data_IF_546321104584
#
_entry.id   IF_546321104584
#
_cell.length_a   1.000
_cell.length_b   1.000
_cell.length_c   1.000
_cell.angle_alpha   90.00
_cell.angle_beta   90.00
_cell.angle_gamma   90.00
#
_symmetry.space_group_name_H-M   'P 1'
#
loop_
_entity.id
_entity.type
_entity.pdbx_description
1 polymer ?
#
# COMPACT_ATOMS: atom_id res chain seq x y z
N UNK A 1 0.48 -17.24 26.57
CA UNK A 1 1.59 -17.31 25.13
C UNK A 1 0.90 -16.23 24.38
N UNK A 2 2.04 -15.05 24.19
CA UNK A 2 1.35 -14.11 23.00
C UNK A 2 1.80 -14.81 21.71
N UNK A 3 1.08 -15.35 21.03
CA UNK A 3 1.08 -15.43 19.55
C UNK A 3 1.88 -14.42 19.00
N UNK A 4 2.74 -14.65 18.29
CA UNK A 4 2.79 -13.40 16.79
C UNK A 4 1.90 -13.19 16.25
N UNK A 5 1.53 -11.89 15.89
CA UNK A 5 1.03 -11.29 14.92
C UNK A 5 2.08 -10.89 13.83
N UNK A 6 1.39 -10.59 12.72
CA UNK A 6 2.01 -10.25 11.53
C UNK A 6 1.21 -10.08 9.93
N UNK A 7 1.91 -9.15 9.33
CA UNK A 7 0.71 -8.80 7.80
C UNK A 7 0.91 -10.18 7.45
N UNK A 8 -0.40 -10.45 6.89
CA UNK A 8 -0.44 -11.43 5.99
C UNK A 8 0.52 -11.39 4.47
N UNK A 9 0.85 -12.62 4.13
CA UNK A 9 1.48 -12.93 2.97
C UNK A 9 0.81 -13.12 1.86
N UNK A 10 0.92 -13.03 0.63
CA UNK A 10 -0.07 -13.38 -0.62
C UNK A 10 -0.03 -14.74 -0.68
N UNK A 11 0.84 -15.88 -0.44
CA UNK A 11 0.39 -16.97 0.32
C UNK A 11 0.03 -17.74 0.97
N UNK A 12 -0.41 -16.98 1.83
CA UNK A 12 -1.64 -17.21 3.52
C UNK A 12 -2.63 -17.25 2.52
N UNK A 13 -3.15 -16.84 1.17
CA UNK A 13 -4.75 -16.93 1.01
C UNK A 13 -5.86 -17.98 0.93
N UNK A 14 -5.05 -19.19 1.03
CA UNK A 14 -5.97 -20.34 1.01
C UNK A 14 -6.09 -20.94 2.63
N UNK A 15 -5.10 -20.52 2.70
CA UNK A 15 -4.90 -20.96 4.60
C UNK A 15 -5.78 -20.17 5.49
N UNK A 16 -6.11 -18.47 4.80
CA UNK A 16 -6.80 -17.66 5.70
C UNK A 16 -8.37 -17.88 5.55
N UNK A 17 -8.68 -18.42 4.21
CA UNK A 17 -9.69 -18.69 3.46
C UNK A 17 -10.27 -19.91 4.57
N UNK A 18 -9.17 -21.24 4.93
CA UNK A 18 -9.85 -22.70 5.36
C UNK A 18 -10.10 -21.79 6.89
N UNK A 19 -9.27 -20.75 7.75
CA UNK A 19 -9.57 -20.79 9.03
C UNK A 19 -11.15 -20.26 8.99
N UNK A 20 -11.77 -19.03 8.01
CA UNK A 20 -12.99 -18.87 7.81
C UNK A 20 -14.23 -20.04 7.61
N UNK A 21 -13.83 -20.96 6.76
CA UNK A 21 -14.59 -21.99 6.51
C UNK A 21 -14.91 -23.08 7.82
N UNK A 22 -13.76 -22.84 9.09
CA UNK A 22 -13.78 -23.76 10.15
C UNK A 22 -14.43 -22.61 11.55
N UNK A 23 -13.64 -21.30 11.33
CA UNK A 23 -14.50 -21.24 12.33
C UNK A 23 -16.27 -20.69 11.93
N UNK A 24 -16.51 -20.48 10.72
CA UNK A 24 -17.99 -20.48 10.41
C UNK A 24 -18.88 -21.95 10.87
N UNK A 25 -18.10 -22.93 11.07
CA UNK A 25 -18.77 -24.24 12.23
C UNK A 25 -19.27 -23.98 13.52
N UNK A 26 -18.57 -23.28 13.97
CA UNK A 26 -19.65 -22.50 15.14
C UNK A 26 -20.74 -22.18 15.21
N UNK A 27 -20.81 -21.76 14.18
CA UNK A 27 -22.94 -21.36 14.14
C UNK A 27 -23.65 -21.90 13.33
N UNK A 28 -22.81 -23.54 13.40
CA UNK A 28 -24.45 -25.06 13.37
C UNK A 28 -25.12 -24.89 13.85
N UNK A 29 -26.58 -24.69 13.88
CA UNK A 29 -27.71 -24.70 14.78
C UNK A 29 -28.09 -23.19 15.15
N UNK A 30 -27.42 -22.14 14.78
CA UNK A 30 -28.07 -20.98 14.50
C UNK A 30 -28.56 -20.38 13.17
N UNK A 31 -29.66 -19.55 13.45
CA UNK A 31 -30.62 -19.05 12.48
C UNK A 31 -29.64 -18.18 11.25
N UNK A 32 -28.79 -17.64 11.64
CA UNK A 32 -27.43 -17.16 10.78
C UNK A 32 -26.49 -17.98 9.79
N UNK A 33 -26.68 -19.67 10.37
CA UNK A 33 -26.17 -20.24 9.86
C UNK A 33 -26.25 -20.54 7.80
N UNK A 34 -27.38 -20.10 7.73
CA UNK A 34 -27.87 -20.53 5.81
C UNK A 34 -27.09 -19.06 5.58
N UNK A 35 -27.18 -18.15 6.16
CA UNK A 35 -25.88 -17.19 5.64
C UNK A 35 -24.64 -17.21 5.66
N UNK A 36 -24.17 -17.43 6.33
CA UNK A 36 -22.23 -17.37 6.58
C UNK A 36 -22.18 -18.87 6.29
N UNK A 37 -22.58 -20.01 5.83
CA UNK A 37 -22.45 -21.39 5.36
C UNK A 37 -22.18 -21.23 3.39
N UNK A 38 -23.29 -20.12 3.28
CA UNK A 38 -23.62 -19.76 1.92
C UNK A 38 -22.33 -18.87 1.25
N UNK A 39 -21.68 -17.66 2.14
CA UNK A 39 -20.63 -16.79 1.72
C UNK A 39 -19.33 -17.92 2.50
N UNK A 40 -18.30 -17.41 1.17
CA UNK A 40 -17.24 -17.55 1.43
C UNK A 40 -16.38 -16.44 1.29
N UNK A 41 -15.47 -16.36 2.10
CA UNK A 41 -14.34 -14.71 1.45
C UNK A 41 -13.74 -15.08 0.20
N UNK A 42 -14.35 -14.66 -0.63
CA UNK A 42 -13.50 -14.11 -2.42
C UNK A 42 -11.90 -14.22 -2.13
N UNK A 43 -10.93 -15.36 -2.52
CA UNK A 43 -10.07 -15.36 -2.70
C UNK A 43 -8.81 -14.18 -3.27
N UNK A 44 -10.05 -13.64 -4.01
CA UNK A 44 -9.70 -12.27 -5.36
C UNK A 44 -9.12 -11.10 -4.10
N UNK A 45 -10.82 -10.84 -3.47
CA UNK A 45 -10.49 -10.09 -2.51
C UNK A 45 -9.44 -10.07 -1.44
N UNK A 46 -9.56 -11.12 -0.51
CA UNK A 46 -8.66 -11.16 0.10
C UNK A 46 -7.67 -11.01 -0.24
N UNK A 47 -6.72 -11.45 -1.47
CA UNK A 47 -5.60 -11.49 -1.64
C UNK A 47 -5.39 -9.93 -2.07
N UNK A 48 -6.46 -9.18 -2.66
CA UNK A 48 -6.37 -7.74 -2.74
C UNK A 48 -6.13 -6.56 -1.37
N UNK A 49 -6.97 -6.95 -0.18
CA UNK A 49 -6.25 -6.82 1.23
C UNK A 49 -5.21 -6.66 1.68
N UNK A 50 -4.86 -8.11 1.67
CA UNK A 50 -3.72 -8.73 1.72
C UNK A 50 -2.20 -7.62 0.89
N UNK A 51 -2.31 -7.61 -0.69
CA UNK A 51 -1.82 -6.63 -0.94
C UNK A 51 -1.51 -5.12 -0.90
N UNK A 52 -3.07 -4.89 -0.41
CA UNK A 52 -3.16 -3.31 0.61
C UNK A 52 -2.73 -3.29 1.66
N UNK A 53 -1.86 -4.59 2.46
CA UNK A 53 -1.11 -4.47 3.46
C UNK A 53 -2.50 -4.12 4.87
N UNK A 54 -3.59 -4.69 4.58
CA UNK A 54 -4.93 -4.53 5.36
C UNK A 54 -5.33 -6.00 6.07
N UNK A 55 -4.73 -6.98 6.14
CA UNK A 55 -4.80 -8.32 6.85
C UNK A 55 -3.44 -9.02 7.36
N UNK A 56 -3.64 -9.05 8.82
CA UNK A 56 -2.74 -9.58 10.31
C UNK A 56 -3.26 -10.48 10.40
N UNK A 57 -2.03 -12.23 10.45
CA UNK A 57 -2.74 -13.06 10.91
C UNK A 57 -1.58 -13.40 12.38
N UNK A 58 -2.31 -13.82 13.21
CA UNK A 58 -1.49 -14.96 14.08
C UNK A 58 -1.05 -15.93 13.95
N UNK A 59 0.03 -16.47 13.88
CA UNK A 59 0.94 -17.48 14.01
C UNK A 59 1.01 -18.80 15.13
N UNK A 60 1.01 -20.22 14.70
CA UNK A 60 1.27 -20.90 15.68
C UNK A 60 3.03 -20.59 15.80
N UNK A 61 3.20 -21.60 16.77
CA UNK A 61 4.86 -22.05 17.29
C UNK A 61 5.63 -22.30 15.57
N UNK A 62 5.27 -23.06 14.90
CA UNK A 62 5.14 -23.76 14.13
C UNK A 62 5.26 -22.87 12.63
N UNK A 63 4.96 -21.21 12.74
CA UNK A 63 4.65 -20.38 11.59
C UNK A 63 3.38 -20.55 11.13
N UNK A 64 2.53 -21.48 11.27
CA UNK A 64 1.23 -21.82 10.56
C UNK A 64 -0.28 -20.69 11.36
N UNK A 65 -0.54 -20.46 10.15
CA UNK A 65 -1.99 -18.72 10.41
C UNK A 65 -3.00 -19.88 11.42
N UNK A 66 -3.36 -19.55 12.33
CA UNK A 66 -4.25 -19.97 13.50
C UNK A 66 -5.16 -18.84 13.82
N UNK A 67 -5.10 -17.51 13.01
CA UNK A 67 -6.52 -16.70 13.13
C UNK A 67 -6.07 -15.44 12.51
N UNK A 68 -7.28 -14.77 11.76
CA UNK A 68 -6.67 -13.67 11.04
C UNK A 68 -7.60 -12.35 11.20
N UNK A 69 -7.09 -10.88 11.14
CA UNK A 69 -8.36 -10.02 11.03
C UNK A 69 -7.85 -9.27 9.67
N UNK A 70 -8.91 -8.84 9.12
CA UNK A 70 -8.98 -8.57 7.80
C UNK A 70 -9.49 -6.75 7.97
N UNK A 71 -9.19 -5.53 7.81
CA UNK A 71 -9.46 -4.46 7.90
C UNK A 71 -9.77 -3.99 6.37
N UNK A 72 -11.23 -3.16 6.55
CA UNK A 72 -11.76 -2.31 5.08
C UNK A 72 -11.34 -1.03 5.00
N UNK A 73 -11.50 -0.36 4.18
CA UNK A 73 -11.98 0.77 4.13
C UNK A 73 -12.54 1.20 2.59
N UNK A 74 -13.89 0.39 2.73
CA UNK A 74 -15.09 1.15 2.03
C UNK A 74 -15.62 2.43 3.06
N UNK A 75 -15.53 2.21 4.01
CA UNK A 75 -16.26 3.40 5.30
C UNK A 75 -15.37 4.64 4.73
N UNK A 76 -15.90 6.06 4.76
CA UNK A 76 -15.60 7.01 4.33
C UNK A 76 -15.35 8.08 5.83
N UNK A 77 -14.13 8.66 5.17
CA UNK A 77 -13.62 9.60 6.50
C UNK A 77 -12.80 9.28 7.37
N UNK A 78 -12.62 9.23 8.59
CA UNK A 78 -11.84 8.88 9.68
C UNK A 78 -12.16 7.44 10.25
N UNK A 79 -13.18 6.67 10.27
CA UNK A 79 -13.44 5.35 10.24
C UNK A 79 -13.00 4.35 9.30
N UNK A 80 -12.48 2.85 9.46
CA UNK A 80 -12.14 2.19 9.10
C UNK A 80 -12.73 0.87 9.76
N UNK A 81 -13.13 -0.26 8.85
CA UNK A 81 -13.85 -1.41 8.75
C UNK A 81 -13.05 -2.24 9.43
N UNK A 82 -13.76 -3.57 10.49
CA UNK A 82 -13.43 -4.77 10.19
C UNK A 82 -14.17 -5.73 9.41
N UNK A 83 -13.52 -5.86 8.20
CA UNK A 83 -14.65 -7.03 7.45
C UNK A 83 -14.63 -8.81 8.10
N UNK A 84 -13.56 -9.16 8.67
CA UNK A 84 -13.54 -10.08 9.45
C UNK A 84 -12.25 -10.47 10.22
N UNK A 85 -12.61 -11.39 11.51
CA UNK A 85 -11.44 -11.54 12.35
C UNK A 85 -12.21 -13.20 12.81
N UNK A 86 -11.45 -14.19 12.67
CA UNK A 86 -11.75 -15.74 12.80
C UNK A 86 -10.39 -16.37 13.08
N UNK A 87 -10.77 -17.10 14.11
CA UNK A 87 -9.85 -17.86 14.55
C UNK A 87 -10.08 -18.78 14.83
N UNK A 88 -9.33 -20.32 14.50
CA UNK A 88 -9.25 -21.73 14.52
C UNK A 88 -10.17 -22.02 15.42
N UNK A 89 -11.24 -22.81 15.51
CA UNK A 89 -11.77 -23.16 16.93
C UNK A 89 -10.90 -23.67 17.86
N UNK A 90 -9.95 -24.63 18.04
CA UNK A 90 -8.80 -25.10 18.80
C UNK A 90 -8.24 -24.06 19.41
N UNK A 91 -8.05 -22.92 19.22
CA UNK A 91 -7.38 -21.59 19.66
C UNK A 91 -8.37 -20.88 19.53
N UNK A 92 -9.85 -21.27 19.64
CA UNK A 92 -10.77 -20.59 20.90
C UNK A 92 -10.88 -20.39 22.13
N UNK A 93 -11.14 -18.85 22.90
CA UNK A 93 -11.27 -18.87 23.71
C UNK A 93 -9.69 -18.72 24.62
N UNK A 94 -8.21 -18.46 23.94
CA UNK A 94 -7.03 -18.16 24.41
C UNK A 94 -6.52 -17.16 24.09
N UNK A 95 -7.09 -15.94 24.16
CA UNK A 95 -7.06 -14.43 23.27
C UNK A 95 -6.14 -14.13 22.39
N UNK A 96 -6.26 -14.93 21.43
CA UNK A 96 -6.14 -14.84 19.77
C UNK A 96 -6.69 -13.60 19.44
N UNK A 97 -8.16 -13.99 19.39
CA UNK A 97 -8.88 -13.25 18.46
C UNK A 97 -9.69 -11.67 19.24
N UNK A 98 -8.62 -11.41 20.78
CA UNK A 98 -8.35 -10.37 21.23
C UNK A 98 -7.36 -9.32 21.27
N UNK A 99 -6.49 -10.02 20.67
CA UNK A 99 -4.97 -9.89 20.32
C UNK A 99 -4.64 -9.21 18.80
N UNK A 100 -5.67 -10.32 18.16
CA UNK A 100 -5.53 -9.63 16.69
C UNK A 100 -6.59 -8.24 16.71
N UNK A 101 -7.57 -7.99 17.25
CA UNK A 101 -8.51 -6.90 17.89
C UNK A 101 -8.14 -6.28 18.13
N UNK A 102 -7.20 -5.77 18.78
CA UNK A 102 -6.55 -4.96 20.12
C UNK A 102 -5.19 -4.15 18.80
N UNK A 103 -4.64 -5.11 17.94
CA UNK A 103 -3.48 -4.85 17.38
C UNK A 103 -4.06 -4.37 15.89
N UNK A 104 -5.19 -4.62 15.61
CA UNK A 104 -5.92 -4.13 14.19
C UNK A 104 -6.16 -2.52 15.03
N UNK A 105 -6.80 -2.07 16.21
CA UNK A 105 -7.31 -0.71 16.58
C UNK A 105 -5.98 -0.08 17.17
N UNK A 106 -4.97 -0.37 17.36
CA UNK A 106 -3.85 -0.23 17.53
C UNK A 106 -3.09 0.66 16.06
N UNK A 107 -3.40 -0.40 15.18
CA UNK A 107 -2.33 -0.11 13.90
C UNK A 107 -3.27 0.80 13.12
N UNK A 108 -4.75 0.75 13.04
CA UNK A 108 -5.84 2.23 12.86
C UNK A 108 -5.82 3.13 13.56
N UNK A 109 -5.20 3.47 15.03
CA UNK A 109 -4.87 4.54 15.71
C UNK A 109 -3.80 5.01 14.62
N UNK A 110 -2.50 4.41 14.93
CA UNK A 110 -1.36 5.01 14.41
C UNK A 110 -1.52 5.30 12.78
N UNK A 111 -2.34 4.98 12.12
CA UNK A 111 -2.64 5.29 10.59
C UNK A 111 -3.52 6.08 10.49
N UNK A 112 -3.98 7.30 11.74
CA UNK A 112 -4.72 8.77 11.72
C UNK A 112 -6.43 8.37 12.00
N UNK A 113 -6.99 6.58 11.72
CA UNK A 113 -8.13 6.36 12.15
C UNK A 113 -8.44 6.78 13.59
N UNK A 114 -9.94 7.35 13.35
CA UNK A 114 -10.56 7.84 14.99
C UNK A 114 -11.63 7.02 14.82
N UNK A 115 -12.18 5.67 14.21
CA UNK A 115 -13.01 5.32 14.67
C UNK A 115 -12.83 3.50 14.24
N UNK A 116 -12.94 2.39 14.58
CA UNK A 116 -13.06 1.29 14.23
C UNK A 116 -14.82 0.74 14.16
N UNK A 117 -15.46 0.10 13.06
CA UNK A 117 -16.82 0.02 12.79
C UNK A 117 -16.62 -1.48 12.26
N UNK A 118 -17.72 -2.63 13.01
CA UNK A 118 -18.13 -3.28 12.50
C UNK A 118 -19.52 -3.82 12.52
N UNK A 119 -19.45 -5.14 11.63
CA UNK A 119 -21.12 -5.86 11.86
C UNK A 119 -20.88 -7.04 12.19
N UNK A 120 -21.80 -7.12 13.39
CA UNK A 120 -21.68 -8.64 14.19
C UNK A 120 -22.90 -9.60 14.47
N UNK A 121 -23.01 -10.14 15.47
CA UNK A 121 -24.21 -10.64 15.60
C UNK A 121 -24.61 -10.69 17.21
N UNK A 122 -25.76 -10.13 17.53
CA UNK A 122 -26.37 -9.64 18.62
C UNK A 122 -26.18 -10.58 19.86
N UNK A 123 -26.89 -11.91 19.62
CA UNK A 123 -27.12 -13.20 20.34
C UNK A 123 -26.22 -13.95 20.50
N UNK A 124 -24.89 -14.05 20.17
CA UNK A 124 -23.86 -14.92 20.20
C UNK A 124 -22.43 -14.13 21.21
N UNK A 125 -22.63 -15.35 22.26
CA UNK A 125 -21.73 -15.05 23.67
C UNK A 125 -20.36 -14.32 22.98
N UNK A 126 -19.57 -14.84 21.78
CA UNK A 126 -18.23 -14.32 21.23
C UNK A 126 -18.29 -13.38 19.99
N UNK A 127 -19.37 -12.69 20.02
CA UNK A 127 -19.41 -11.70 18.70
C UNK A 127 -19.65 -10.10 19.75
N UNK A 128 -21.21 -9.55 19.53
CA UNK A 128 -21.62 -8.48 19.98
C UNK A 128 -20.85 -8.40 21.60
N UNK A 129 -21.24 -9.06 23.06
CA UNK A 129 -20.39 -9.30 23.71
C UNK A 129 -19.35 -8.81 23.79
N UNK A 130 -18.25 -9.93 23.07
CA UNK A 130 -17.09 -9.82 23.02
C UNK A 130 -16.22 -8.57 22.63
N UNK A 131 -17.21 -8.06 21.53
CA UNK A 131 -16.28 -6.57 21.25
C UNK A 131 -16.71 -5.41 22.12
N UNK A 132 -18.22 -5.58 23.01
CA UNK A 132 -18.43 -4.49 24.06
C UNK A 132 -17.44 -4.54 25.00
N UNK A 133 -16.30 -6.26 25.56
CA UNK A 133 -15.50 -5.97 26.66
C UNK A 133 -14.19 -5.47 26.22
N UNK A 134 -14.24 -5.02 24.79
CA UNK A 134 -13.10 -4.63 23.98
C UNK A 134 -13.42 -2.70 23.89
N UNK A 135 -14.42 -2.56 24.27
CA UNK A 135 -14.64 -0.53 24.17
C UNK A 135 -15.35 -0.83 22.80
N UNK A 136 -16.02 -1.70 22.27
CA UNK A 136 -17.21 -0.87 21.26
C UNK A 136 -18.32 -0.87 21.66
N UNK A 137 -19.29 -0.22 21.31
CA UNK A 137 -20.10 0.13 21.75
C UNK A 137 -21.53 -0.31 20.81
N UNK A 138 -22.48 -0.45 20.29
CA UNK A 138 -23.73 -1.15 19.86
C UNK A 138 -24.49 0.31 19.19
N UNK A 139 -24.25 0.95 18.12
CA UNK A 139 -24.59 1.93 17.26
C UNK A 139 -25.70 2.07 16.71
N UNK A 140 -26.91 3.52 16.43
CA UNK A 140 -27.88 3.29 15.03
C UNK A 140 -27.70 2.64 14.16
N UNK A 141 -28.00 1.22 13.85
CA UNK A 141 -28.02 0.48 12.47
C UNK A 141 -28.46 1.70 11.76
N UNK A 142 -29.47 2.12 11.53
CA UNK A 142 -30.41 2.82 10.65
C UNK A 142 -29.14 4.25 9.67
N UNK A 143 -28.00 4.35 10.88
CA UNK A 143 -27.18 5.41 10.30
C UNK A 143 -26.44 5.53 8.75
N UNK A 144 -25.77 6.79 8.53
CA UNK A 144 -25.59 6.60 6.95
C UNK A 144 -24.12 5.94 6.66
N UNK A 145 -23.45 5.63 7.75
CA UNK A 145 -22.01 5.10 7.93
C UNK A 145 -22.03 3.61 7.51
N UNK A 146 -23.42 2.89 8.18
CA UNK A 146 -24.02 1.50 7.85
C UNK A 146 -24.85 1.62 6.60
N UNK A 147 -24.97 2.32 5.68
CA UNK A 147 -25.94 1.94 4.95
C UNK A 147 -25.64 1.08 3.56
N UNK A 148 -24.55 0.80 3.36
CA UNK A 148 -23.68 0.07 2.79
C UNK A 148 -23.39 -1.46 2.95
N UNK A 149 -23.21 -1.54 4.32
CA UNK A 149 -23.18 -3.03 4.84
C UNK A 149 -24.56 -3.54 5.23
N UNK A 150 -25.71 -2.90 5.18
CA UNK A 150 -27.08 -2.88 5.59
C UNK A 150 -27.73 -3.84 4.10
N UNK A 151 -27.18 -2.51 3.06
CA UNK A 151 -27.52 -3.17 1.51
C UNK A 151 -26.74 -4.49 1.45
N UNK A 152 -26.06 -4.99 1.56
CA UNK A 152 -25.26 -6.41 1.59
C UNK A 152 -25.79 -7.26 2.61
N UNK A 153 -26.32 -6.99 3.65
CA UNK A 153 -27.22 -7.74 4.35
C UNK A 153 -28.41 -8.35 3.46
N UNK A 154 -29.12 -7.02 3.09
CA UNK A 154 -30.18 -7.23 2.43
C UNK A 154 -30.14 -8.41 1.21
N UNK A 155 -28.61 -7.85 0.19
CA UNK A 155 -29.21 -8.62 -1.13
C UNK A 155 -28.55 -9.89 -0.73
N UNK A 156 -27.43 -10.49 0.20
CA UNK A 156 -27.75 -11.55 0.77
C UNK A 156 -28.46 -12.41 1.53
N UNK A 157 -29.70 -11.86 1.73
CA UNK A 157 -30.54 -12.55 2.76
C UNK A 157 -30.51 -12.66 4.10
N UNK A 158 -29.26 -11.67 4.95
CA UNK A 158 -29.13 -11.80 5.88
C UNK A 158 -30.52 -11.58 7.09
N UNK A 159 -30.67 -11.95 7.99
CA UNK A 159 -31.86 -12.02 8.95
C UNK A 159 -31.63 -10.75 9.28
N UNK A 160 -32.08 -9.50 9.56
CA UNK A 160 -31.82 -8.12 10.07
C UNK A 160 -31.99 -8.06 11.46
N UNK A 161 -32.68 -8.55 12.34
CA UNK A 161 -32.87 -8.77 13.74
C UNK A 161 -31.59 -9.36 14.48
N UNK A 162 -30.81 -10.35 13.69
CA UNK A 162 -29.74 -10.85 13.97
C UNK A 162 -28.32 -9.73 14.06
N UNK A 163 -28.36 -8.96 13.06
CA UNK A 163 -27.15 -7.99 12.64
C UNK A 163 -27.38 -6.82 13.38
N UNK A 164 -26.44 -6.68 14.33
CA UNK A 164 -25.87 -5.18 15.22
C UNK A 164 -24.99 -4.67 14.34
N UNK A 165 -24.10 -3.29 14.68
CA UNK A 165 -23.31 -2.64 14.27
C UNK A 165 -22.46 -2.21 15.42
N UNK A 166 -21.47 -2.04 15.78
CA UNK A 166 -20.83 -1.69 17.08
C UNK A 166 -19.66 -0.71 16.23
N UNK A 167 -19.41 0.15 17.49
CA UNK A 167 -18.33 1.30 16.97
C UNK A 167 -17.37 1.35 18.28
N UNK A 168 -16.01 1.70 18.06
CA UNK A 168 -14.78 1.92 19.49
C UNK A 168 -14.33 3.39 18.93
N UNK A 169 -14.86 4.20 19.27
CA UNK A 169 -13.72 5.35 19.32
C UNK A 169 -12.24 5.60 19.43
N UNK A 170 -10.93 5.57 19.04
CA UNK A 170 -9.69 5.80 18.76
C UNK A 170 -9.00 7.16 19.82
N UNK A 171 -8.51 7.05 20.26
CA UNK A 171 -8.10 8.49 21.10
C UNK A 171 -6.76 8.29 20.52
N UNK A 172 -6.64 9.83 19.87
CA UNK A 172 -5.30 10.19 19.09
C UNK A 172 -3.79 9.97 19.38
N UNK A 173 -2.89 9.55 18.35
CA UNK A 173 -1.86 8.91 19.13
C UNK A 173 -0.82 10.17 20.07
N UNK A 174 -0.24 9.32 20.82
CA UNK A 174 0.41 10.57 21.59
C UNK A 174 1.41 11.00 20.89
N UNK A 175 1.96 12.52 21.52
CA UNK A 175 3.10 12.97 20.85
C UNK A 175 4.16 11.96 19.98
N UNK A 176 5.02 11.69 21.24
CA UNK A 176 5.63 10.51 21.28
C UNK A 176 5.42 9.14 20.54
N UNK A 177 4.10 8.51 20.30
CA UNK A 177 3.71 7.57 19.73
C UNK A 177 4.13 7.32 18.58
N UNK A 178 4.64 5.96 17.75
CA UNK A 178 4.52 6.04 16.78
C UNK A 178 2.94 6.26 15.75
N UNK A 179 3.38 6.83 14.45
CA UNK A 179 2.43 7.00 13.26
C UNK A 179 2.97 6.21 12.26
N UNK A 180 1.74 6.36 11.63
CA UNK A 180 1.84 5.18 10.26
C UNK A 180 1.79 5.17 8.81
N UNK A 181 2.68 5.74 7.81
CA UNK A 181 2.29 5.79 6.52
C UNK A 181 2.54 5.44 5.50
N UNK A 182 1.53 5.25 4.45
CA UNK A 182 2.01 4.82 3.36
C UNK A 182 2.98 5.72 2.09
N UNK A 183 4.38 4.61 1.76
CA UNK A 183 4.87 5.02 0.78
C UNK A 183 4.58 3.87 -0.92
N UNK A 184 3.35 4.54 -1.21
CA UNK A 184 3.11 3.62 -2.34
C UNK A 184 4.20 3.69 -3.43
N UNK A 185 4.14 2.66 -4.49
CA UNK A 185 4.82 2.57 -5.56
C UNK A 185 3.94 3.07 -6.73
N UNK A 186 5.36 3.29 -7.62
CA UNK A 186 4.65 3.89 -9.43
C UNK A 186 5.11 2.92 -10.11
N UNK A 187 4.24 2.79 -11.50
CA UNK A 187 4.52 2.80 -12.97
C UNK A 187 5.39 3.86 -13.63
N UNK A 188 6.12 3.58 -14.67
CA UNK A 188 6.37 4.23 -15.63
C UNK A 188 5.42 3.82 -17.19
N UNK A 189 3.89 4.48 -17.08
CA UNK A 189 3.39 3.71 -18.43
C UNK A 189 4.15 3.78 -19.71
N UNK A 190 5.15 4.55 -19.88
CA UNK A 190 5.70 4.74 -20.95
C UNK A 190 6.88 5.47 -20.88
N UNK A 191 8.45 5.48 -21.24
CA UNK A 191 9.36 6.02 -20.64
C UNK A 191 9.99 6.27 -22.51
N UNK A 192 10.32 7.86 -22.61
CA UNK A 192 10.99 8.18 -23.54
C UNK A 192 12.25 9.21 -23.22
N UNK A 193 13.53 8.70 -23.65
CA UNK A 193 14.52 10.09 -23.83
C UNK A 193 14.15 10.75 -25.26
N UNK A 194 14.47 12.08 -24.78
CA UNK A 194 13.62 12.76 -25.74
C UNK A 194 15.73 13.98 -26.34
N UNK A 195 16.41 13.77 -25.11
CA UNK A 195 17.96 14.54 -25.73
C UNK A 195 18.49 14.58 -24.05
N UNK A 196 19.91 14.89 -24.43
CA UNK A 196 20.52 15.03 -23.58
C UNK A 196 20.99 16.23 -23.17
N UNK A 197 21.15 16.50 -21.57
CA UNK A 197 21.15 17.97 -20.92
C UNK A 197 22.63 18.56 -21.20
N UNK A 198 23.68 19.91 -21.52
CA UNK A 198 24.51 20.33 -21.30
C UNK A 198 25.14 19.37 -19.72
N UNK A 199 24.31 19.40 -19.08
CA UNK A 199 24.49 19.43 -17.25
C UNK A 199 24.99 17.41 -17.26
N UNK A 200 24.83 16.49 -18.46
CA UNK A 200 25.06 15.24 -18.47
C UNK A 200 23.96 14.53 -18.20
N UNK A 201 22.58 15.31 -17.96
CA UNK A 201 21.68 14.39 -17.52
C UNK A 201 20.26 14.27 -18.68
N UNK A 202 19.38 13.11 -18.70
CA UNK A 202 18.60 12.90 -19.86
C UNK A 202 17.37 13.82 -19.72
N UNK A 203 17.04 14.27 -20.64
CA UNK A 203 15.54 14.72 -20.99
C UNK A 203 14.38 14.02 -21.20
N UNK A 204 13.26 14.01 -20.61
CA UNK A 204 12.66 12.78 -20.04
C UNK A 204 11.42 13.22 -20.65
N UNK A 205 10.36 12.09 -21.22
CA UNK A 205 8.92 12.15 -21.14
C UNK A 205 8.19 10.49 -20.41
N UNK A 206 7.29 10.99 -19.88
CA UNK A 206 7.19 9.54 -19.43
C UNK A 206 5.59 10.09 -18.08
N UNK A 207 4.68 8.88 -18.51
CA UNK A 207 3.49 8.90 -17.51
C UNK A 207 3.71 8.40 -16.00
N UNK A 208 3.71 8.85 -14.81
CA UNK A 208 3.84 7.99 -13.73
C UNK A 208 2.35 8.11 -13.38
N UNK A 209 2.02 6.55 -13.22
CA UNK A 209 0.79 5.77 -12.54
C UNK A 209 1.33 5.25 -11.02
N UNK A 210 1.05 5.69 -9.91
CA UNK A 210 0.99 5.65 -8.40
C UNK A 210 -0.21 4.29 -8.73
N UNK A 211 0.52 3.75 -7.35
CA UNK A 211 -0.39 2.32 -7.21
C UNK A 211 -0.94 2.44 -5.57
N UNK A 212 -1.92 1.32 -5.31
CA UNK A 212 -2.12 1.08 -4.27
C UNK A 212 -1.76 0.04 -3.19
N UNK A 213 -0.66 0.03 -3.58
CA UNK A 213 0.43 -0.73 -2.98
C UNK A 213 1.91 -0.27 -2.91
N UNK A 214 2.18 -0.63 -1.57
CA UNK A 214 4.31 0.03 -1.18
C UNK A 214 4.13 -0.27 -0.21
N UNK A 215 5.55 0.38 0.50
CA UNK A 215 6.10 0.05 1.94
C UNK A 215 5.41 1.04 3.12
N UNK A 216 5.75 0.73 3.97
CA UNK A 216 5.07 0.92 5.36
C UNK A 216 6.06 2.07 5.76
N UNK A 217 6.07 3.73 5.95
CA UNK A 217 6.61 4.16 6.82
C UNK A 217 6.28 4.54 8.06
N UNK A 218 7.25 4.42 9.23
CA UNK A 218 6.88 5.03 10.97
C UNK A 218 7.42 5.62 11.05
N UNK A 219 6.88 6.90 12.28
CA UNK A 219 7.30 7.51 12.44
C UNK A 219 6.85 8.24 13.77
N UNK A 220 8.03 8.05 14.72
CA UNK A 220 7.91 8.79 16.04
C UNK A 220 8.81 9.92 16.80
N UNK A 221 8.05 11.27 16.75
CA UNK A 221 8.66 12.12 17.77
C UNK A 221 9.75 12.15 18.42
N UNK A 222 10.96 12.83 18.42
CA UNK A 222 11.53 12.84 19.32
C UNK A 222 11.90 14.30 19.69
N UNK A 223 12.59 14.37 20.80
CA UNK A 223 12.69 15.46 21.04
C UNK A 223 14.55 16.46 21.12
N UNK A 224 15.00 14.96 21.42
CA UNK A 224 16.83 15.07 21.45
C UNK A 224 17.19 15.71 19.79
N UNK A 225 16.52 15.94 18.89
CA UNK A 225 16.96 16.51 17.94
C UNK A 225 17.63 15.39 17.12
N UNK A 226 16.93 14.18 17.17
CA UNK A 226 18.15 12.85 16.96
C UNK A 226 17.17 12.39 15.68
N UNK A 227 18.26 11.70 14.72
CA UNK A 227 17.36 10.96 13.90
C UNK A 227 18.03 9.70 13.17
N UNK A 228 17.14 8.70 13.35
CA UNK A 228 17.55 7.36 13.34
C UNK A 228 16.47 6.49 12.92
N UNK A 229 17.14 5.76 12.24
CA UNK A 229 16.35 4.51 11.60
C UNK A 229 16.55 3.34 12.47
N UNK A 230 15.81 2.95 13.61
CA UNK A 230 15.38 2.18 14.10
C UNK A 230 15.12 0.36 14.30
N UNK A 231 15.10 0.18 13.10
CA UNK A 231 15.26 -0.89 11.91
C UNK A 231 16.06 -0.78 11.26
N UNK A 232 16.84 -2.18 10.70
CA UNK A 232 18.01 -2.39 9.50
C UNK A 232 17.15 -2.72 8.62
N UNK A 233 17.25 -1.54 7.22
CA UNK A 233 17.23 -2.37 5.79
C UNK A 233 17.66 -2.67 5.24
N UNK A 234 18.25 -4.24 4.89
CA UNK A 234 18.92 -4.52 4.40
C UNK A 234 19.74 -4.11 2.94
N UNK A 235 20.74 -4.46 2.76
CA UNK A 235 21.88 -3.69 2.18
C UNK A 235 21.55 -1.82 1.89
N UNK A 236 21.22 -1.44 2.92
CA UNK A 236 21.20 0.35 2.69
C UNK A 236 21.62 0.78 4.03
N UNK A 237 22.77 1.17 4.04
CA UNK A 237 23.17 1.68 5.31
C UNK A 237 22.52 3.16 5.58
N UNK A 238 22.05 3.40 6.91
CA UNK A 238 21.20 4.21 7.46
C UNK A 238 21.63 5.67 7.43
N UNK A 239 22.90 5.55 6.67
CA UNK A 239 23.28 7.02 6.48
C UNK A 239 22.63 7.75 4.73
N UNK A 240 22.87 6.33 3.83
CA UNK A 240 22.50 6.58 2.64
C UNK A 240 21.04 6.50 2.37
N UNK A 241 20.13 5.89 3.27
CA UNK A 241 18.76 5.96 3.59
C UNK A 241 17.99 6.92 3.04
N UNK A 242 17.23 7.17 1.70
CA UNK A 242 16.13 8.43 1.38
C UNK A 242 15.49 8.90 2.24
N UNK A 243 14.93 7.86 3.46
CA UNK A 243 14.03 8.10 4.08
C UNK A 243 14.87 9.27 5.29
N UNK A 244 16.12 8.79 5.77
CA UNK A 244 17.21 9.12 7.16
C UNK A 244 17.35 10.74 6.20
N UNK A 245 17.43 10.55 5.34
CA UNK A 245 18.43 11.58 4.50
C UNK A 245 17.46 13.27 4.25
N UNK A 246 15.87 12.55 4.14
CA UNK A 246 14.76 13.40 3.58
C UNK A 246 14.98 14.32 5.20
N UNK A 247 14.30 13.28 6.30
CA UNK A 247 14.13 13.94 7.35
C UNK A 247 15.08 14.89 7.85
N UNK A 248 16.68 14.52 7.42
CA UNK A 248 17.60 15.17 7.82
C UNK A 248 17.75 16.78 6.93
N UNK A 249 17.26 16.73 5.56
CA UNK A 249 17.32 17.51 4.68
C UNK A 249 16.13 18.74 5.48
N UNK A 250 15.01 18.04 5.86
CA UNK A 250 13.49 19.00 6.10
C UNK A 250 13.69 19.35 7.49
N UNK A 251 14.68 18.86 8.38
CA UNK A 251 14.62 19.42 10.06
C UNK A 251 15.93 20.62 9.79
N UNK A 252 16.91 20.46 8.55
CA UNK A 252 17.81 21.77 8.14
C UNK A 252 16.95 22.78 7.72
N UNK A 253 16.40 22.45 6.36
CA UNK A 253 15.59 23.45 6.06
C UNK A 253 15.06 24.04 7.29
N UNK A 254 14.02 23.73 8.00
CA UNK A 254 13.60 24.56 8.74
C UNK A 254 13.89 24.90 10.22
N UNK A 255 15.19 24.97 10.47
CA UNK A 255 15.95 25.03 11.57
C UNK A 255 15.19 24.59 12.73
N UNK A 256 14.61 23.19 13.03
CA UNK A 256 14.09 22.52 14.47
C UNK A 256 14.38 21.74 14.44
N UNK A 257 14.69 21.81 15.88
CA UNK A 257 15.55 21.25 17.29
C UNK A 257 14.57 19.60 17.45
N UNK A 258 13.64 19.50 16.52
CA UNK A 258 13.04 18.20 16.61
C UNK A 258 13.66 17.00 16.20
N UNK A 259 13.64 15.74 16.56
CA UNK A 259 14.18 14.45 16.06
C UNK A 259 13.07 13.75 15.62
N UNK A 260 13.93 12.52 14.94
CA UNK A 260 12.38 11.51 14.72
C UNK A 260 12.96 9.71 14.28
N UNK A 261 12.50 8.90 15.46
CA UNK A 261 12.97 7.32 14.85
C UNK A 261 11.98 7.36 13.83
N UNK A 262 12.56 6.70 12.50
CA UNK A 262 12.09 6.09 11.67
C UNK A 262 12.07 4.62 11.41
N UNK A 263 10.91 3.76 11.20
CA UNK A 263 10.83 2.17 10.66
C UNK A 263 10.33 2.57 9.20
N UNK A 264 11.28 1.44 8.89
CA UNK A 264 11.03 1.23 6.84
C UNK A 264 10.83 0.14 6.39
N UNK A 265 8.92 0.09 6.68
CA UNK A 265 8.57 -1.33 6.10
C UNK A 265 8.35 -2.01 4.88
N UNK A 266 9.67 -2.17 4.18
CA UNK A 266 10.05 -2.44 2.60
C UNK A 266 8.99 -3.80 2.57
N UNK A 267 8.25 -3.35 1.14
CA UNK A 267 7.57 -4.18 0.11
C UNK A 267 7.29 -4.26 -1.48
N UNK A 268 8.19 -3.06 -1.58
CA UNK A 268 8.91 -2.53 -2.61
C UNK A 268 10.24 -2.98 -2.81
N UNK A 269 10.64 -4.03 -3.93
CA UNK A 269 11.87 -4.41 -4.40
C UNK A 269 12.72 -3.24 -4.54
N UNK A 270 13.72 -3.22 -4.49
CA UNK A 270 14.76 -2.46 -4.07
C UNK A 270 15.52 -2.91 -5.71
N UNK A 271 15.27 -0.93 -6.36
CA UNK A 271 15.90 -0.53 -7.88
C UNK A 271 15.56 -1.36 -8.66
N UNK A 272 13.63 -1.90 -8.71
CA UNK A 272 13.09 -2.55 -9.61
C UNK A 272 12.25 -1.74 -10.70
N UNK A 273 12.55 0.12 -10.37
CA UNK A 273 12.29 0.78 -11.12
C UNK A 273 10.79 0.95 -10.80
N UNK A 274 10.30 0.76 -9.49
CA UNK A 274 8.92 1.26 -8.69
C UNK A 274 8.78 2.42 -8.14
N UNK A 275 10.30 2.91 -7.91
CA UNK A 275 10.37 4.68 -7.19
C UNK A 275 10.50 4.43 -5.31
N UNK A 276 10.48 2.90 -5.01
CA UNK A 276 10.18 2.58 -3.54
C UNK A 276 10.85 3.67 -2.85
N UNK A 277 12.30 3.83 -2.91
CA UNK A 277 13.15 5.08 -2.29
C UNK A 277 12.54 6.18 -1.92
N UNK A 278 12.24 6.81 -3.54
CA UNK A 278 11.36 8.20 -3.72
C UNK A 278 10.28 8.20 -2.86
N UNK A 279 9.50 7.40 -2.82
CA UNK A 279 8.19 7.56 -1.99
C UNK A 279 8.51 7.29 -0.48
N UNK A 280 9.72 6.50 -0.11
CA UNK A 280 9.95 6.52 0.94
C UNK A 280 10.31 8.36 1.78
N UNK A 281 11.39 8.46 0.91
CA UNK A 281 11.27 10.27 0.96
C UNK A 281 10.37 11.50 1.09
N UNK A 282 9.48 10.70 0.02
CA UNK A 282 8.39 11.85 -0.30
C UNK A 282 7.54 11.94 1.32
N UNK A 283 7.14 10.37 1.94
CA UNK A 283 6.24 9.93 3.03
C UNK A 283 7.09 10.61 3.69
N UNK A 284 8.37 10.38 4.10
CA UNK A 284 8.74 11.15 5.22
C UNK A 284 9.17 13.01 5.48
N UNK A 285 9.17 13.15 4.10
CA UNK A 285 8.66 15.17 3.76
C UNK A 285 7.34 15.01 3.97
N UNK A 286 6.38 14.56 3.81
CA UNK A 286 5.18 14.78 4.24
C UNK A 286 4.52 14.76 5.49
N UNK A 287 5.00 13.51 5.78
CA UNK A 287 4.24 13.25 6.97
C UNK A 287 5.17 14.23 8.52
N UNK A 288 6.35 14.69 8.25
CA UNK A 288 6.93 15.05 8.95
C UNK A 288 6.92 16.79 8.71
N UNK A 289 6.50 17.32 7.53
CA UNK A 289 6.05 18.69 7.81
C UNK A 289 4.95 19.31 8.46
N UNK A 290 4.36 17.70 8.54
CA UNK A 290 2.87 17.65 9.81
C UNK A 290 2.91 17.16 11.19
N UNK A 291 3.81 16.54 11.63
CA UNK A 291 4.41 16.45 12.78
C UNK A 291 4.81 17.26 13.54
N UNK A 292 5.86 17.86 12.71
CA UNK A 292 6.67 19.20 13.27
C UNK A 292 5.91 20.48 13.16
N UNK A 293 5.15 20.28 12.36
CA UNK A 293 4.04 21.99 12.38
C UNK A 293 4.84 23.09 11.37
N UNK A 294 5.32 22.44 10.45
CA UNK A 294 5.98 23.55 9.70
C UNK A 294 5.19 24.05 8.55
N UNK A 295 4.18 23.48 8.15
CA UNK A 295 3.08 24.12 7.26
C UNK A 295 3.82 24.97 5.93
N UNK A 296 4.70 23.97 5.56
CA UNK A 296 5.39 24.13 4.65
C UNK A 296 4.26 23.70 3.35
N UNK A 297 4.14 24.63 1.96
CA UNK A 297 3.22 23.94 1.05
C UNK A 297 3.63 22.52 0.11
N UNK A 298 3.06 22.30 -0.64
CA UNK A 298 3.32 20.99 -1.68
C UNK A 298 4.46 21.63 -2.46
N UNK A 299 4.70 22.56 -2.84
CA UNK A 299 5.72 23.09 -4.24
C UNK A 299 7.18 22.70 -3.21
N UNK A 300 7.15 23.29 -1.81
CA UNK A 300 8.51 23.67 -1.33
C UNK A 300 8.52 22.23 -0.80
N UNK A 301 8.00 21.13 -0.63
CA UNK A 301 8.20 19.93 -0.36
C UNK A 301 8.18 19.03 -1.67
N UNK A 302 8.24 19.70 -2.50
CA UNK A 302 8.37 18.66 -3.91
C UNK A 302 10.23 19.31 -4.54
N UNK A 303 10.11 20.47 -4.25
CA UNK A 303 12.02 21.34 -4.59
C UNK A 303 13.12 20.65 -3.63
N UNK A 304 12.27 20.58 -2.12
CA UNK A 304 13.21 19.65 -1.31
C UNK A 304 13.66 18.08 -1.53
N UNK A 305 12.41 17.43 -2.23
CA UNK A 305 12.18 16.17 -2.92
C UNK A 305 13.24 16.04 -4.10
N UNK A 306 13.11 16.85 -4.75
CA UNK A 306 13.98 17.04 -5.98
C UNK A 306 15.46 16.79 -5.97
N UNK A 307 15.94 17.25 -4.46
CA UNK A 307 17.11 17.43 -4.20
C UNK A 307 17.59 16.14 -3.80
N UNK A 308 16.29 14.85 -3.47
CA UNK A 308 17.04 13.51 -2.87
C UNK A 308 16.44 12.87 -4.20
N UNK A 309 15.84 13.11 -5.20
CA UNK A 309 15.10 11.95 -6.48
C UNK A 309 14.57 12.40 -7.29
N UNK A 310 14.94 12.19 -8.64
CA UNK A 310 13.65 12.92 -9.56
C UNK A 310 12.25 12.08 -9.63
N UNK A 311 11.96 11.26 -8.71
CA UNK A 311 10.44 10.65 -8.74
C UNK A 311 10.32 11.41 -7.55
N UNK A 312 10.82 11.80 -6.75
CA UNK A 312 10.48 12.22 -5.42
C UNK A 312 9.05 13.54 -5.15
N UNK A 313 9.16 13.94 -6.46
CA UNK A 313 8.21 15.23 -6.51
C UNK A 313 6.36 14.58 -6.84
N UNK A 314 6.34 13.65 -7.74
CA UNK A 314 4.78 13.18 -7.89
C UNK A 314 4.94 12.40 -6.83
N UNK A 315 5.42 11.75 -5.53
CA UNK A 315 5.09 11.15 -4.73
C UNK A 315 4.47 12.34 -3.43
N UNK A 316 5.44 13.21 -3.54
CA UNK A 316 5.16 14.48 -2.81
C UNK A 316 3.44 15.14 -3.42
N UNK A 317 3.21 15.30 -4.85
CA UNK A 317 2.68 15.96 -5.41
C UNK A 317 1.02 14.68 -5.20
N UNK A 318 1.00 13.80 -4.77
CA UNK A 318 0.30 12.34 -4.49
C UNK A 318 -0.57 12.18 -5.99
N UNK A 319 -0.31 12.42 -7.20
CA UNK A 319 -1.32 12.57 -8.40
C UNK A 319 -0.29 11.49 -9.64
N UNK A 320 -1.28 10.68 -9.86
CA UNK A 320 -0.70 10.30 -11.67
C UNK A 320 -0.16 11.69 -12.37
N UNK A 321 0.42 11.27 -13.10
CA UNK A 321 0.93 12.87 -14.33
C UNK A 321 2.06 12.34 -15.11
N UNK A 322 1.52 12.94 -15.87
CA UNK A 322 2.48 13.48 -17.34
C UNK A 322 3.50 13.95 -16.41
N UNK A 323 5.12 13.84 -17.38
CA UNK A 323 6.22 13.98 -16.40
C UNK A 323 7.45 14.60 -17.89
N UNK A 324 7.86 15.64 -17.80
CA UNK A 324 9.06 15.93 -18.63
C UNK A 324 10.31 16.96 -17.81
N UNK A 325 10.89 17.18 -18.43
CA UNK A 325 12.62 17.40 -17.98
C UNK A 325 13.29 16.15 -17.95
N UNK A 326 14.39 16.06 -16.28
CA UNK A 326 14.44 14.80 -15.70
C UNK A 326 13.36 14.11 -14.83
N UNK A 327 12.22 14.62 -15.12
CA UNK A 327 10.95 13.73 -14.26
C UNK A 327 10.38 14.89 -13.24
N UNK A 328 10.80 16.04 -12.93
CA UNK A 328 10.45 16.89 -12.31
C UNK A 328 8.95 17.50 -12.47
N UNK A 329 9.20 18.06 -13.83
CA UNK A 329 8.00 18.58 -14.56
C UNK A 329 6.66 18.15 -14.62
N UNK A 330 5.93 18.70 -13.75
CA UNK A 330 4.75 16.85 -13.58
C UNK A 330 3.00 17.75 -13.92
N UNK A 331 2.61 17.55 -14.92
CA UNK A 331 1.40 17.87 -15.13
C UNK A 331 0.35 16.55 -14.84
N UNK A 332 -0.68 16.79 -13.73
CA UNK A 332 -1.55 15.98 -13.43
C UNK A 332 -2.21 15.13 -14.75
N UNK A 333 -2.21 14.46 -14.60
CA UNK A 333 -3.45 13.31 -15.84
C UNK A 333 -4.05 12.41 -15.15
N UNK A 334 -5.44 12.37 -15.45
CA UNK A 334 -6.57 11.60 -15.26
C UNK A 334 -6.18 10.24 -16.22
N UNK A 335 -6.53 8.74 -15.23
CA UNK A 335 -6.01 7.75 -16.03
C UNK A 335 -7.09 6.85 -15.93
N UNK A 336 -7.57 6.00 -16.24
CA UNK A 336 -8.20 4.93 -16.09
C UNK A 336 -8.09 3.82 -14.98
N UNK A 337 -9.34 3.57 -14.52
CA UNK A 337 -8.95 2.36 -13.67
C UNK A 337 -8.59 1.27 -14.07
N UNK A 338 -7.34 1.18 -13.83
CA UNK A 338 -6.71 -0.25 -14.11
C UNK A 338 -6.06 -1.20 -12.63
N UNK A 339 -5.70 -2.30 -13.05
CA UNK A 339 -4.98 -3.24 -12.18
C UNK A 339 -3.86 -3.78 -13.17
N UNK A 340 -2.76 -3.94 -12.11
CA UNK A 340 -1.04 -4.19 -12.68
C UNK A 340 -0.92 -5.25 -11.88
N UNK A 341 -0.87 -6.29 -12.94
CA UNK A 341 0.54 -7.26 -12.48
C UNK A 341 1.89 -7.30 -12.81
N UNK A 342 2.85 -6.74 -11.48
CA UNK A 342 3.83 -6.53 -11.45
C UNK A 342 4.76 -7.76 -10.93
N UNK A 343 6.11 -8.06 -11.70
CA UNK A 343 7.22 -8.95 -11.91
C UNK A 343 8.37 -8.28 -10.80
N UNK A 344 8.93 -8.79 -9.95
CA UNK A 344 10.12 -8.97 -9.59
C UNK A 344 10.91 -9.96 -10.38
N UNK A 345 11.69 -9.83 -11.44
CA UNK A 345 12.97 -10.85 -11.81
C UNK A 345 13.52 -11.28 -11.18
N UNK A 346 14.15 -10.59 -9.64
CA UNK A 346 15.19 -10.50 -8.75
C UNK A 346 16.73 -10.43 -9.26
N UNK A 347 16.47 -9.41 -10.37
CA UNK A 347 18.05 -9.46 -11.32
C UNK A 347 17.96 -7.91 -10.84
N UNK A 348 18.93 -7.51 -10.62
CA UNK A 348 19.88 -6.16 -10.06
C UNK A 348 19.78 -5.15 -11.32
N UNK A 349 18.97 -3.91 -11.48
CA UNK A 349 19.64 -2.98 -12.64
C UNK A 349 19.86 -1.93 -12.93
N UNK A 350 21.05 -1.53 -12.38
CA UNK A 350 21.90 -0.23 -12.37
C UNK A 350 21.61 0.93 -13.17
N UNK A 351 20.55 1.48 -13.16
CA UNK A 351 20.17 2.90 -13.50
C UNK A 351 21.58 3.88 -14.34
N UNK A 352 22.11 4.20 -13.46
CA UNK A 352 23.51 4.87 -14.46
C UNK A 352 24.34 4.07 -15.21
N UNK A 353 24.37 2.90 -14.89
CA UNK A 353 25.30 1.95 -16.06
C UNK A 353 24.26 1.66 -17.75
N UNK A 354 22.85 1.43 -16.94
CA UNK A 354 22.16 1.54 -18.69
C UNK A 354 21.89 3.54 -19.49
N UNK A 355 21.83 4.16 -18.50
CA UNK A 355 22.22 5.55 -19.25
C UNK A 355 23.58 5.64 -19.70
N UNK A 356 24.64 5.02 -19.61
CA UNK A 356 25.84 5.01 -20.33
C UNK A 356 25.81 4.31 -21.45
N UNK A 357 24.52 3.43 -21.30
CA UNK A 357 25.11 2.44 -22.61
C UNK A 357 24.97 2.59 -24.18
N UNK A 358 25.89 2.60 -25.10
CA UNK A 358 25.91 3.20 -26.74
C UNK A 358 24.95 3.21 -27.27
N UNK A 359 24.07 2.00 -27.11
CA UNK A 359 22.85 1.47 -27.69
C UNK A 359 21.46 2.24 -27.36
N UNK A 360 21.81 2.82 -26.36
CA UNK A 360 20.50 3.09 -25.79
C UNK A 360 20.33 4.52 -26.68
N UNK A 361 19.39 4.64 -27.01
CA UNK A 361 18.40 5.54 -27.97
C UNK A 361 18.09 6.86 -27.18
N UNK A 362 18.70 8.21 -27.32
CA UNK A 362 18.53 9.22 -26.68
C UNK A 362 18.03 10.45 -27.42
N UNK A 363 17.28 9.98 -28.18
CA UNK A 363 16.84 11.68 -29.67
C UNK A 363 15.54 11.13 -29.80
N UNK A 364 14.86 10.65 -28.82
CA UNK A 364 13.51 10.11 -29.42
C UNK A 364 12.02 11.34 -29.71
N UNK A 365 11.13 11.35 -31.02
CA UNK A 365 10.32 12.29 -30.82
C UNK A 365 9.62 12.63 -29.97
N UNK A 366 9.41 13.90 -29.47
CA UNK A 366 8.54 14.25 -28.26
C UNK A 366 7.12 13.59 -28.83
N UNK A 367 6.64 12.89 -27.57
CA UNK A 367 5.34 12.41 -27.64
C UNK A 367 4.69 13.53 -27.02
N UNK A 368 3.02 13.48 -27.79
CA UNK A 368 1.81 14.19 -27.25
C UNK A 368 0.95 13.13 -25.52
N UNK A 369 0.70 14.29 -24.61
CA UNK A 369 -0.60 13.25 -24.24
C UNK A 369 -1.84 12.76 -25.03
N UNK A 370 -1.73 13.46 -26.28
CA UNK A 370 -3.01 12.78 -27.01
C UNK A 370 -2.72 11.49 -27.79
N UNK A 371 -1.13 11.29 -27.81
CA UNK A 371 -0.31 10.04 -28.69
C UNK A 371 -0.31 9.21 -27.41
N UNK A 372 0.10 9.37 -26.14
CA UNK A 372 -0.14 8.44 -25.16
C UNK A 372 -1.64 8.18 -25.00
N UNK A 373 -2.44 8.83 -24.97
CA UNK A 373 -4.17 8.17 -24.55
C UNK A 373 -4.30 7.65 -25.80
N UNK A 374 -4.33 7.73 -26.98
CA UNK A 374 -4.77 6.71 -27.93
C UNK A 374 -4.10 5.54 -27.63
N UNK A 375 -2.82 5.21 -27.24
CA UNK A 375 -2.10 4.01 -27.12
C UNK A 375 -1.09 4.29 -28.23
N UNK A 376 -1.05 5.11 -28.93
CA UNK A 376 0.46 5.16 -30.47
C UNK A 376 1.79 4.99 -29.36
N UNK A 377 2.04 5.78 -27.72
CA UNK A 377 3.08 5.76 -27.03
C UNK A 377 2.87 4.85 -25.88
N UNK A 378 3.49 3.30 -25.84
CA UNK A 378 3.26 2.95 -24.70
C UNK A 378 4.81 2.34 -24.58
N UNK A 379 5.51 2.82 -25.11
CA UNK A 379 7.60 2.33 -25.70
C UNK A 379 8.00 2.66 -24.25
N UNK A 380 9.09 1.39 -23.04
CA UNK A 380 10.28 2.29 -22.75
C UNK A 380 11.22 2.63 -23.14
N UNK A 381 12.02 3.56 -23.55
CA UNK A 381 13.53 4.12 -23.89
C UNK A 381 14.14 2.45 -23.42
N UNK A 382 14.34 1.95 -22.54
CA UNK A 382 15.56 1.12 -21.62
C UNK A 382 15.27 -0.22 -22.14
N UNK A 383 14.18 -0.69 -22.66
CA UNK A 383 13.35 -2.27 -22.84
C UNK A 383 14.32 -2.84 -23.72
N UNK A 384 15.19 -2.12 -24.88
CA UNK A 384 15.65 -3.00 -25.59
C UNK A 384 16.99 -3.40 -25.20
N UNK A 385 17.90 -2.39 -24.49
CA UNK A 385 18.99 -2.87 -24.22
C UNK A 385 18.81 -3.26 -22.90
N UNK A 386 17.88 -3.48 -22.16
CA UNK A 386 17.13 -4.27 -20.70
C UNK A 386 17.21 -5.60 -21.13
N UNK A 387 15.94 -5.98 -22.18
CA UNK A 387 16.43 -7.22 -22.65
C UNK A 387 17.45 -7.79 -23.11
N UNK A 388 18.34 -7.46 -23.74
CA UNK A 388 19.82 -7.42 -23.91
C UNK A 388 20.34 -7.93 -23.60
N UNK A 389 20.75 -6.98 -21.95
CA UNK A 389 21.90 -7.24 -20.80
C UNK A 389 20.98 -7.88 -19.83
N UNK A 390 20.06 -8.55 -19.58
CA UNK A 390 19.43 -8.67 -18.45
C UNK A 390 18.57 -10.44 -18.36
N UNK A 391 18.80 -11.31 -18.47
CA UNK A 391 18.37 -12.68 -19.40
C UNK A 391 16.79 -12.42 -18.42
N UNK A 392 17.00 -12.52 -17.27
CA UNK A 392 16.19 -12.96 -16.48
C UNK A 392 14.67 -11.54 -15.96
N UNK A 393 15.37 -10.41 -16.36
CA UNK A 393 13.90 -9.38 -17.08
C UNK A 393 13.62 -9.55 -18.22
N UNK A 394 14.53 -10.35 -19.32
CA UNK A 394 13.96 -10.66 -20.71
C UNK A 394 12.69 -11.72 -20.60
N UNK A 395 13.24 -12.47 -19.81
CA UNK A 395 12.65 -14.25 -19.31
C UNK A 395 10.97 -13.40 -18.83
N UNK A 396 11.05 -12.60 -17.93
CA UNK A 396 9.92 -12.27 -17.28
C UNK A 396 8.90 -11.07 -18.12
N UNK A 397 9.50 -10.59 -19.06
CA UNK A 397 8.78 -9.81 -20.08
C UNK A 397 8.24 -10.66 -20.76
N UNK A 398 8.83 -12.05 -21.11
CA UNK A 398 8.56 -12.91 -22.55
C UNK A 398 7.22 -13.42 -21.83
N UNK A 399 7.22 -14.00 -20.58
CA UNK A 399 6.17 -14.62 -19.75
C UNK A 399 5.06 -14.05 -19.35
N UNK A 400 4.97 -12.46 -19.21
CA UNK A 400 3.74 -11.77 -19.01
C UNK A 400 3.17 -11.62 -20.26
N UNK A 401 4.75 -11.44 -21.57
CA UNK A 401 4.02 -10.86 -22.88
C UNK A 401 2.98 -12.31 -23.67
N UNK A 402 3.17 -13.33 -23.24
CA UNK A 402 2.01 -14.34 -23.04
C UNK A 402 0.10 -13.79 -22.80
N UNK A 403 -0.08 -12.89 -21.80
CA UNK A 403 -1.28 -12.40 -21.02
C UNK A 403 -1.29 -11.64 -21.94
N UNK A 404 -0.64 -10.25 -22.42
CA UNK A 404 -1.00 -8.97 -23.19
C UNK A 404 0.58 -8.42 -23.44
N UNK A 405 -0.22 -7.17 -23.48
CA UNK A 405 1.23 -6.11 -23.88
C UNK A 405 2.36 -5.86 -22.80
N UNK A 406 3.02 -6.74 -22.06
CA UNK A 406 4.14 -6.43 -20.96
C UNK A 406 5.48 -5.33 -21.50
N UNK A 407 5.22 -4.11 -20.25
CA UNK A 407 6.33 -3.18 -19.89
C UNK A 407 7.23 -3.44 -19.00
N UNK A 408 8.08 -2.43 -19.23
CA UNK A 408 9.13 -2.30 -18.38
C UNK A 408 9.01 -0.97 -17.11
N UNK A 409 8.98 -1.12 -16.13
CA UNK A 409 8.95 0.14 -15.51
C UNK A 409 9.92 0.92 -15.20
N UNK A 410 10.46 2.06 -15.25
CA UNK A 410 11.26 2.82 -15.23
C UNK A 410 12.35 2.80 -15.36
N UNK A 411 14.20 2.64 -14.73
CA UNK A 411 14.85 1.49 -16.20
C UNK A 411 14.86 0.09 -15.43
N UNK A 412 14.02 -0.55 -15.40
CA UNK A 412 13.76 -2.03 -14.83
C UNK A 412 14.14 -1.89 -13.46
N UNK A 413 14.39 -3.31 -13.00
CA UNK A 413 14.25 -4.62 -13.37
C UNK A 413 13.11 -4.87 -13.50
N UNK A 414 11.61 -4.00 -12.24
CA UNK A 414 10.23 -4.90 -12.54
C UNK A 414 9.62 -4.46 -14.03
N UNK A 415 8.85 -5.89 -14.36
CA UNK A 415 8.47 -5.78 -15.79
C UNK A 415 6.17 -5.48 -14.86
N UNK A 416 5.50 -5.16 -15.77
CA UNK A 416 3.99 -5.41 -15.78
C UNK A 416 2.93 -5.09 -17.28
N UNK A 417 2.10 -5.75 -16.41
CA UNK A 417 1.03 -6.15 -17.11
C UNK A 417 -0.39 -5.51 -17.32
N UNK A 418 -0.85 -4.43 -17.54
CA UNK A 418 -1.90 -3.40 -17.63
C UNK A 418 -3.77 -4.45 -17.59
N UNK A 419 -4.35 -4.43 -16.82
CA UNK A 419 -5.64 -5.25 -16.77
C UNK A 419 -7.05 -4.67 -16.39
N UNK A 420 -7.85 -5.11 -16.98
CA UNK A 420 -8.87 -4.41 -16.94
C UNK A 420 -9.74 -4.77 -15.53
N UNK A 421 -9.59 -6.25 -14.85
CA UNK A 421 -9.98 -7.04 -14.19
C UNK A 421 -9.30 -7.06 -12.66
N UNK A 422 -9.51 -6.90 -11.68
CA UNK A 422 -8.32 -7.60 -10.58
C UNK A 422 -8.50 -8.55 -10.70
N UNK A 423 -9.50 -9.51 -10.49
CA UNK A 423 -9.55 -10.90 -10.73
C UNK A 423 -8.99 -11.89 -11.75
N UNK A 424 -8.52 -11.01 -13.23
CA UNK A 424 -7.94 -11.80 -13.97
C UNK A 424 -6.22 -11.77 -13.84
N UNK A 425 -6.16 -10.07 -13.08
CA UNK A 425 -4.77 -10.35 -12.56
C UNK A 425 -4.34 -11.06 -11.99
N UNK A 426 -5.38 -11.49 -10.45
CA UNK A 426 -4.91 -11.95 -9.39
C UNK A 426 -4.75 -13.55 -10.22
N UNK A 427 -5.59 -13.70 -11.16
CA UNK A 427 -5.43 -15.06 -11.66
C UNK A 427 -4.33 -15.33 -12.39
N UNK A 428 -3.66 -14.56 -13.09
CA UNK A 428 -2.07 -14.33 -13.72
C UNK A 428 -1.14 -14.30 -13.05
N UNK A 429 -1.13 -13.30 -11.52
CA UNK A 429 -0.31 -13.36 -10.78
C UNK A 429 0.35 -15.23 -10.03
N UNK A 430 -1.46 -16.12 -9.68
CA UNK A 430 -1.08 -16.70 -9.46
C UNK A 430 -0.62 -17.83 -10.19
N UNK A 431 -0.24 -18.02 -11.50
CA UNK A 431 0.76 -18.84 -12.29
C UNK A 431 2.14 -18.22 -12.35
N UNK A 432 2.58 -17.58 -11.91
CA UNK A 432 3.83 -16.89 -11.45
C UNK A 432 4.60 -17.89 -11.00
N UNK A 433 6.01 -18.19 -12.49
CA UNK A 433 7.16 -19.44 -12.52
C UNK A 433 7.87 -18.38 -10.82
N UNK A 434 7.85 -19.70 -10.09
CA UNK A 434 9.08 -19.56 -8.56
C UNK A 434 10.30 -18.98 -9.01
N UNK A 435 10.58 -18.26 -10.25
CA UNK A 435 11.87 -17.65 -10.60
C UNK A 435 11.66 -16.05 -10.69
N UNK A 436 10.48 -15.86 -10.53
CA UNK A 436 9.88 -14.22 -9.78
C UNK A 436 9.05 -14.09 -9.15
N UNK A 437 8.78 -13.23 -8.44
CA UNK A 437 7.76 -12.62 -7.45
C UNK A 437 6.78 -11.77 -8.38
N UNK A 438 5.59 -12.13 -8.23
CA UNK A 438 3.96 -11.32 -8.40
C UNK A 438 3.48 -10.30 -7.34
N UNK A 439 3.56 -9.46 -7.52
CA UNK A 439 2.24 -8.68 -7.26
C UNK A 439 1.02 -8.14 -7.71
N UNK A 440 0.33 -7.94 -7.63
CA UNK A 440 -1.07 -7.03 -8.16
C UNK A 440 -1.18 -6.04 -7.11
N UNK A 441 -1.52 -4.90 -7.95
CA UNK A 441 -2.01 -3.22 -7.27
C UNK A 441 -2.97 -2.66 -8.25
N UNK A 442 -3.58 -1.65 -7.97
CA UNK A 442 -4.34 -1.07 -8.68
C UNK A 442 -3.79 0.44 -8.72
N UNK A 443 -3.61 0.85 -10.15
CA UNK A 443 -3.69 2.36 -10.06
C UNK A 443 -4.67 3.36 -9.78
N UNK A 444 -4.08 4.26 -9.00
CA UNK A 444 -4.77 5.56 -8.16
C UNK A 444 -4.44 6.43 -8.82
N UNK A 445 -5.36 7.79 -8.73
CA UNK A 445 -5.57 8.95 -8.67
C UNK A 445 -5.57 9.71 -7.97
N UNK A 446 -5.74 9.52 -6.39
CA UNK A 446 -5.24 10.31 -5.15
C UNK A 446 -4.56 8.69 -4.83
N UNK A 447 -2.84 9.77 -4.05
CA UNK A 447 -2.46 8.48 -3.46
C UNK A 447 -2.38 7.95 -2.38
N UNK A 448 -2.42 7.03 -1.99
CA UNK A 448 -2.62 6.93 -0.21
C UNK A 448 -2.05 7.48 0.77
N UNK A 449 -0.45 8.30 0.39
CA UNK A 449 -0.09 8.95 1.32
C UNK A 449 -1.08 10.41 1.36
N UNK A 450 -1.46 11.00 0.31
CA UNK A 450 -2.02 12.23 0.20
C UNK A 450 -3.81 11.62 0.98
N UNK A 451 -4.33 10.65 1.41
CA UNK A 451 -5.33 9.98 1.69
C UNK A 451 -5.28 9.99 3.67
N UNK A 452 -3.63 9.53 3.67
CA UNK A 452 -3.51 9.56 5.37
C UNK A 452 -3.34 11.14 5.60
N UNK A 453 -2.49 12.11 4.77
CA UNK A 453 -2.19 12.99 5.38
C UNK A 453 -4.08 13.51 6.01
N UNK A 454 -4.93 14.03 5.34
CA UNK A 454 -5.97 14.58 5.36
C UNK A 454 -6.62 13.57 6.35
N UNK A 455 -6.35 12.20 6.96
CA UNK A 455 -6.87 11.70 7.91
C UNK A 455 -6.09 11.91 9.44
N UNK A 456 -4.89 12.22 9.25
CA UNK A 456 -3.59 12.75 9.95
C UNK A 456 -3.67 14.25 10.38
N UNK A 457 -4.81 15.12 9.70
CA UNK A 457 -4.38 16.49 10.08
C UNK A 457 -5.81 16.49 10.85
N UNK A 458 -7.24 15.94 10.42
CA UNK A 458 -8.50 15.62 10.57
C UNK A 458 -8.11 15.59 12.20
N UNK A 459 -7.05 14.81 12.87
CA UNK A 459 -6.86 13.72 13.79
C UNK A 459 -6.51 15.06 14.88
N UNK A 460 -5.70 15.69 14.39
CA UNK A 460 -4.65 16.92 15.07
C UNK A 460 -5.94 18.06 14.81
N UNK A 461 -6.66 18.32 14.68
CA UNK A 461 -7.73 19.47 14.67
C UNK A 461 -9.28 19.17 15.70
N UNK A 462 -8.98 18.14 16.09
CA UNK A 462 -10.44 17.71 16.57
C UNK A 462 -9.87 17.53 18.11
N UNK A 463 -8.15 17.97 18.64
CA UNK A 463 -7.89 17.94 20.37
C UNK A 463 -7.09 19.31 20.55
#
# INVERSE_FOLDING_TARGET
>A
MSLPIERADPSQVDALCAIERQAVQLFRGHPAWASYSALSIPPDLLLRAINRGLVWVALSETGAPVGFVWLDTELVGDAIGIAEIDVLPQYGRRGVGAALLEHACEWARAAGYRRVDLGTLADVRWNAPFYAQHGFVTVDKGGPAFALARQRDRENGFPDRLRVFMSRALAPPANDAWTVWPAPAKLNLFLRITGRRADGYHELQTVFRLLDWGDEIRLRRRIDGEIRRVREVPGVPAQDDLAVRAARLLQRYAGVTAGVDIEVEKRIPMGGGLGGGSSDAATVLVALNLLWRLDLDQDVLAELGRQLGADVPVFVRGRSAWAEGIGEQLSPLALPSRHYVVLDPHEPVPTAALFQAPELTRNAPRATISSFVSGETTENAFASVVRARHPRVAAALDWLGGFGQARLSGSGGCVFLEMRSFARAAAIAAQCPAAFTAQVATGVDVSPLQDALVRHREATQAT
#
